data_IF_522172011326
#
_entry.id   IF_522172011326
#
_cell.length_a   1.000
_cell.length_b   1.000
_cell.length_c   1.000
_cell.angle_alpha   90.00
_cell.angle_beta   90.00
_cell.angle_gamma   90.00
#
_symmetry.space_group_name_H-M   'P 1'
#
loop_
_entity.id
_entity.type
_entity.pdbx_description
1 polymer ?
#
# COMPACT_ATOMS: atom_id res chain seq x y z
N UNK A 1 -22.59 -9.85 -1.88
CA UNK A 1 -21.65 -10.02 -1.58
C UNK A 1 -20.88 -8.92 -1.38
N UNK A 2 -19.92 -8.81 -0.46
CA UNK A 2 -18.72 -7.48 0.49
C UNK A 2 -17.94 -7.46 -0.91
N UNK A 3 -18.13 -6.54 -1.48
CA UNK A 3 -17.41 -5.33 -2.57
C UNK A 3 -16.15 -5.20 -1.84
N UNK A 4 -14.71 -6.17 -2.42
CA UNK A 4 -13.13 -6.29 -1.82
C UNK A 4 -12.89 -4.75 -1.95
N UNK A 5 -13.10 -3.88 -1.19
CA UNK A 5 -12.38 -2.47 -1.77
C UNK A 5 -11.50 -2.50 -2.18
N UNK A 6 -10.46 -1.75 -2.46
CA UNK A 6 -9.09 -1.75 -2.98
C UNK A 6 -8.30 -0.86 -1.76
N UNK A 7 -7.25 -1.12 -1.32
CA UNK A 7 -6.36 -0.56 0.00
C UNK A 7 -6.47 1.13 -0.99
N UNK A 8 -6.97 1.92 0.30
CA UNK A 8 -7.21 3.27 -0.60
C UNK A 8 -5.88 4.31 -1.08
N UNK A 9 -4.88 3.53 -0.35
CA UNK A 9 -3.44 4.19 -0.43
C UNK A 9 -2.37 3.30 -0.84
N UNK A 10 -1.85 2.73 -1.84
CA UNK A 10 -0.34 2.46 -1.97
C UNK A 10 1.01 2.83 -1.34
N UNK A 11 1.98 2.12 -1.87
CA UNK A 11 3.44 2.68 -0.90
C UNK A 11 3.91 4.24 -1.85
N UNK A 12 4.09 3.73 -3.71
CA UNK A 12 4.26 4.92 -3.86
C UNK A 12 3.47 6.20 -4.11
N UNK A 13 2.11 6.39 -3.83
CA UNK A 13 1.15 7.32 -3.32
C UNK A 13 1.91 8.02 -1.89
N UNK A 14 2.06 6.70 -0.72
CA UNK A 14 2.41 7.47 0.59
C UNK A 14 3.32 8.20 0.59
N UNK A 15 4.61 7.59 -0.36
CA UNK A 15 5.92 7.85 -0.34
C UNK A 15 6.18 9.29 -1.14
N UNK A 16 5.01 9.56 -2.17
CA UNK A 16 4.99 10.84 -3.16
C UNK A 16 4.31 11.84 -2.28
N UNK A 17 3.09 11.20 -1.08
CA UNK A 17 2.57 12.41 -0.47
C UNK A 17 3.61 13.07 0.79
N UNK A 18 4.50 12.21 1.17
CA UNK A 18 5.79 12.37 2.05
C UNK A 18 6.95 12.92 1.62
N UNK A 19 7.42 12.87 0.24
CA UNK A 19 8.15 13.91 -0.56
C UNK A 19 7.82 15.18 -0.40
N UNK A 20 6.50 15.37 -0.98
CA UNK A 20 5.70 17.23 -0.86
C UNK A 20 5.42 17.26 -0.27
N UNK A 21 5.76 16.56 1.38
CA UNK A 21 5.25 17.48 3.07
C UNK A 21 7.08 17.91 3.24
N UNK A 22 8.25 17.58 2.41
CA UNK A 22 9.51 18.00 2.76
C UNK A 22 9.88 17.48 4.29
N UNK A 23 9.36 16.74 4.38
CA UNK A 23 9.43 15.90 5.87
C UNK A 23 11.20 15.52 6.46
N UNK A 24 11.92 15.61 7.43
CA UNK A 24 13.28 14.95 7.47
C UNK A 24 12.92 13.92 8.19
N UNK A 25 12.66 12.80 7.67
CA UNK A 25 12.38 11.51 8.27
C UNK A 25 13.20 10.96 9.40
N UNK A 26 14.54 11.44 9.02
CA UNK A 26 15.92 11.02 9.57
C UNK A 26 15.39 11.60 11.11
N UNK A 27 15.41 12.71 11.36
CA UNK A 27 15.17 13.44 12.33
C UNK A 27 14.11 13.54 13.30
N UNK A 28 13.02 12.94 12.69
CA UNK A 28 11.50 12.69 13.02
C UNK A 28 11.83 11.87 13.95
N UNK A 29 12.70 10.95 13.84
CA UNK A 29 12.99 8.97 14.44
C UNK A 29 12.32 8.07 13.12
N UNK A 30 11.91 8.29 11.85
CA UNK A 30 11.88 7.34 11.23
C UNK A 30 12.91 7.04 10.09
N UNK A 31 14.07 6.68 10.59
CA UNK A 31 15.21 6.21 9.91
C UNK A 31 15.20 5.32 9.35
N UNK A 32 14.94 4.13 9.42
CA UNK A 32 13.80 2.81 9.24
C UNK A 32 13.48 3.63 7.61
N UNK A 33 12.05 4.06 7.73
CA UNK A 33 11.78 4.48 6.83
C UNK A 33 12.48 5.53 5.90
N UNK A 34 13.32 6.42 6.21
CA UNK A 34 13.97 6.79 4.73
C UNK A 34 14.76 6.02 4.20
N UNK A 35 15.43 4.82 4.95
CA UNK A 35 16.19 4.01 4.38
C UNK A 35 15.49 2.94 3.21
N UNK A 36 14.12 2.89 3.75
CA UNK A 36 13.48 1.91 2.91
C UNK A 36 12.59 2.60 1.69
N UNK A 37 12.86 4.08 1.73
CA UNK A 37 12.47 5.07 0.57
C UNK A 37 13.57 5.12 -0.19
N UNK A 38 14.95 5.94 0.31
CA UNK A 38 15.93 5.75 -0.47
C UNK A 38 16.34 4.57 -1.51
N UNK A 39 16.24 3.45 -0.58
CA UNK A 39 16.56 2.26 -1.19
C UNK A 39 15.31 1.39 -2.46
N UNK A 40 14.26 2.07 -2.25
CA UNK A 40 13.41 1.38 -2.80
C UNK A 40 12.94 0.00 -2.57
N UNK A 41 13.02 -0.48 -0.84
CA UNK A 41 12.22 -1.21 -0.69
C UNK A 41 10.42 -1.65 -0.44
N UNK A 42 10.71 -2.64 -0.19
CA UNK A 42 9.29 -3.09 -0.18
C UNK A 42 8.64 -2.71 1.37
N UNK A 43 7.63 -1.61 1.24
CA UNK A 43 7.43 -1.56 2.50
C UNK A 43 6.52 -2.83 3.81
N UNK A 44 7.15 -2.71 4.62
CA UNK A 44 6.47 -4.23 5.93
C UNK A 44 5.13 -3.43 6.41
N UNK A 45 4.17 -3.73 7.20
CA UNK A 45 3.51 -3.29 7.77
C UNK A 45 3.60 -2.06 9.06
N UNK A 46 5.02 -2.17 9.45
CA UNK A 46 5.50 -0.75 10.52
C UNK A 46 5.66 0.07 9.64
N UNK A 47 6.51 0.23 8.11
CA UNK A 47 6.54 1.09 7.67
C UNK A 47 5.29 1.64 7.29
N UNK A 48 4.26 1.27 6.69
CA UNK A 48 3.18 1.82 6.18
C UNK A 48 2.35 2.51 7.34
N UNK A 49 2.21 2.04 8.91
CA UNK A 49 1.67 2.22 9.84
C UNK A 49 2.56 3.71 9.70
N UNK A 50 3.85 4.06 9.91
CA UNK A 50 4.73 4.88 9.87
C UNK A 50 4.03 6.25 8.89
N UNK A 51 3.90 5.75 7.88
CA UNK A 51 3.31 6.41 6.91
C UNK A 51 2.26 7.27 7.40
N UNK A 52 0.97 6.56 7.43
CA UNK A 52 0.15 6.74 8.18
C UNK A 52 0.17 8.30 9.83
N UNK A 53 0.67 7.56 10.12
CA UNK A 53 1.29 8.50 11.22
C UNK A 53 1.61 10.15 11.02
N UNK A 54 2.81 10.05 10.54
CA UNK A 54 3.34 11.07 9.64
C UNK A 54 2.39 12.05 8.85
N UNK A 55 1.66 11.15 7.79
CA UNK A 55 0.46 12.04 7.15
C UNK A 55 -0.77 12.34 7.34
N UNK A 56 -0.99 12.22 9.01
CA UNK A 56 -1.97 11.96 9.88
C UNK A 56 -3.39 11.14 8.76
N UNK A 57 -3.58 10.28 8.32
CA UNK A 57 -4.01 9.35 7.88
C UNK A 57 -4.45 8.13 9.24
N UNK A 58 -5.73 7.88 8.85
CA UNK A 58 -6.32 7.13 9.75
C UNK A 58 -5.86 5.50 9.09
N UNK A 59 -5.19 5.28 10.13
CA UNK A 59 -4.78 3.35 9.51
C UNK A 59 -5.94 2.65 9.13
N UNK A 60 -7.36 3.12 9.60
CA UNK A 60 -7.80 1.82 9.08
C UNK A 60 -8.20 2.06 7.19
N UNK A 61 -8.45 3.32 6.63
CA UNK A 61 -8.31 4.05 5.56
C UNK A 61 -6.68 3.09 4.63
N UNK A 62 -6.00 2.85 5.37
CA UNK A 62 -4.43 2.38 4.51
C UNK A 62 -5.11 0.47 4.57
N UNK A 63 -5.28 -0.22 5.85
CA UNK A 63 -5.50 -1.39 6.03
C UNK A 63 -6.91 -2.49 5.67
N UNK A 64 -8.06 -1.08 5.90
CA UNK A 64 -9.23 -1.22 5.70
C UNK A 64 -9.80 -3.14 4.72
N UNK A 65 -8.93 -2.67 3.85
CA UNK A 65 -9.22 -4.49 2.54
C UNK A 65 -8.34 -5.37 3.46
N UNK A 66 -7.53 -4.99 4.03
CA UNK A 66 -6.77 -6.61 4.58
C UNK A 66 -7.36 -6.91 5.79
N UNK A 67 -8.08 -6.04 6.25
CA UNK A 67 -9.39 -6.77 7.75
C UNK A 67 -10.37 -7.17 7.35
N UNK A 68 -11.37 -6.76 5.89
CA UNK A 68 -12.51 -7.51 5.69
C UNK A 68 -11.54 -8.75 5.08
N UNK A 69 -10.70 -9.04 4.56
CA UNK A 69 -10.61 -10.27 3.20
C UNK A 69 -9.62 -11.38 4.36
N UNK A 70 -8.88 -10.35 5.63
CA UNK A 70 -7.90 -11.44 5.85
C UNK A 70 -6.99 -11.85 5.24
N UNK A 71 -6.77 -10.83 4.02
CA UNK A 71 -5.60 -10.92 3.01
C UNK A 71 -4.46 -10.15 3.48
N UNK A 72 -3.36 -10.09 3.55
CA UNK A 72 -2.27 -9.28 4.18
C UNK A 72 -1.73 -8.88 1.99
N UNK A 73 -1.79 -7.78 1.44
CA UNK A 73 -1.58 -7.47 0.48
C UNK A 73 0.34 -6.56 0.16
N UNK A 74 0.62 -7.08 1.49
CA UNK A 74 1.99 -6.33 1.73
C UNK A 74 2.65 -7.10 2.62
N UNK A 75 3.52 -8.03 1.88
CA UNK A 75 4.10 -9.48 2.08
C UNK A 75 5.41 -8.99 2.86
N UNK A 76 5.70 -10.47 3.43
CA UNK A 76 7.40 -10.52 3.78
C UNK A 76 7.92 -11.50 2.86
N UNK A 77 7.40 -11.44 1.45
CA UNK A 77 8.12 -12.26 0.41
C UNK A 77 7.67 -13.45 0.25
N UNK A 78 6.61 -14.08 0.89
CA UNK A 78 5.74 -15.48 0.84
C UNK A 78 5.75 -15.85 -0.64
N UNK A 79 5.30 -17.34 -0.80
CA UNK A 79 4.94 -17.29 -2.75
C UNK A 79 3.71 -17.45 -2.36
N UNK A 80 2.86 -17.35 -1.15
CA UNK A 80 1.09 -17.27 -1.16
C UNK A 80 0.75 -15.81 -1.25
N UNK A 81 2.41 -14.98 -1.20
CA UNK A 81 1.85 -13.30 -1.36
C UNK A 81 1.96 -13.04 -2.72
N UNK A 82 2.57 -13.97 -3.31
CA UNK A 82 2.71 -13.52 -4.89
C UNK A 82 1.51 -13.97 -5.64
N UNK A 83 0.97 -15.08 -5.28
CA UNK A 83 -0.26 -15.70 -5.64
C UNK A 83 -1.45 -14.72 -5.74
N UNK A 84 -1.44 -14.16 -4.38
CA UNK A 84 -2.24 -13.02 -3.78
C UNK A 84 -2.46 -11.82 -4.31
N UNK A 85 -1.22 -11.17 -4.87
CA UNK A 85 -1.18 -9.97 -5.62
C UNK A 85 -1.31 -10.54 -6.78
N UNK A 86 -0.94 -11.40 -7.43
CA UNK A 86 -1.53 -11.47 -9.04
C UNK A 86 -2.82 -11.50 -9.05
N UNK A 87 -3.99 -12.33 -8.13
CA UNK A 87 -5.10 -12.37 -8.20
C UNK A 87 -6.12 -11.15 -7.85
N UNK A 88 -4.92 -10.21 -7.11
CA UNK A 88 -5.40 -9.07 -7.49
C UNK A 88 -5.76 -7.88 -8.51
N UNK A 89 -3.92 -8.38 -9.07
CA UNK A 89 -3.69 -7.98 -10.25
C UNK A 89 -4.95 -8.29 -11.76
N UNK A 90 -5.33 -9.25 -11.80
CA UNK A 90 -6.42 -10.23 -11.99
C UNK A 90 -7.53 -9.47 -12.39
N UNK A 91 -8.32 -8.94 -10.86
CA UNK A 91 -9.50 -8.59 -10.36
C UNK A 91 -9.46 -7.04 -10.51
N UNK A 92 -8.59 -6.39 -10.44
CA UNK A 92 -7.63 -5.07 -11.25
C UNK A 92 -8.23 -4.91 -12.38
N UNK A 93 -7.49 -5.74 -13.39
CA UNK A 93 -7.55 -5.51 -14.83
C UNK A 93 -9.48 -6.18 -15.41
N UNK A 94 -9.70 -6.77 -15.11
CA UNK A 94 -11.49 -7.14 -15.30
C UNK A 94 -12.35 -6.01 -14.94
N UNK A 95 -11.85 -5.18 -13.50
CA UNK A 95 -12.73 -4.16 -13.06
C UNK A 95 -12.18 -2.87 -14.27
N UNK A 96 -11.17 -2.88 -14.41
CA UNK A 96 -11.01 -1.90 -15.78
C UNK A 96 -11.56 -2.13 -16.54
N UNK A 97 -11.46 -3.61 -17.50
CA UNK A 97 -12.85 -3.68 -18.12
C UNK A 97 -13.82 -3.53 -18.25
N UNK A 98 -14.37 -4.10 -16.94
CA UNK A 98 -15.65 -3.71 -17.28
C UNK A 98 -16.16 -1.55 -17.23
N UNK A 99 -15.09 -1.07 -16.76
CA UNK A 99 -15.17 0.37 -16.33
C UNK A 99 -14.94 1.26 -17.82
N UNK A 100 -14.86 0.46 -18.95
CA UNK A 100 -14.53 0.75 -20.36
C UNK A 100 -12.99 1.41 -20.47
N UNK A 101 -12.24 1.56 -19.38
CA UNK A 101 -10.94 1.95 -19.35
C UNK A 101 -10.09 1.47 -19.72
N UNK A 102 -10.43 0.13 -20.21
CA UNK A 102 -8.82 -0.79 -21.19
C UNK A 102 -10.26 -1.40 -22.07
N UNK A 103 -10.19 -1.31 -23.56
CA UNK A 103 -10.26 -2.08 -24.46
C UNK A 103 -9.87 -2.91 -24.63
N UNK A 104 -10.11 -4.26 -24.99
CA UNK A 104 -9.56 -5.68 -25.42
C UNK A 104 -10.02 -5.85 -26.93
#
# INVERSE_FOLDING_TARGET
MLATSIPKYTQNELVALINEREINLTNEGYGDLAIAIEKNLIFDKKLFLQCAEILKIDKKEIFDVEYISDISFRGEGSEKDIENIVKLFKIMVQQSKLRGNINV
#
